data_IF_739137071427
#
_entry.id   IF_739137071427
#
_cell.length_a   1.000
_cell.length_b   1.000
_cell.length_c   1.000
_cell.angle_alpha   90.00
_cell.angle_beta   90.00
_cell.angle_gamma   90.00
#
_symmetry.space_group_name_H-M   'P 1'
#
loop_
_entity.id
_entity.type
_entity.pdbx_description
1 polymer ?
#
# COMPACT_ATOMS: atom_id res chain seq x y z
N UNK A 1 -2.93 -9.60 8.00
CA UNK A 1 -3.50 -9.60 7.10
C UNK A 1 -2.57 -9.08 6.40
N UNK A 2 -2.35 -9.40 5.09
CA UNK A 2 -1.11 -8.57 4.34
C UNK A 2 -2.73 -7.89 3.21
N UNK A 3 -2.33 -6.94 3.01
CA UNK A 3 -2.67 -6.16 2.53
C UNK A 3 -2.15 -5.34 1.09
N UNK A 4 -2.36 -5.43 -0.12
CA UNK A 4 -1.62 -4.93 -1.17
C UNK A 4 -2.64 -3.66 -1.62
N UNK A 5 -2.01 -2.26 -1.55
CA UNK A 5 -2.25 -0.86 -1.93
C UNK A 5 -2.14 -0.82 -3.41
N UNK A 6 -2.75 -0.33 -4.60
CA UNK A 6 -2.38 -0.39 -5.72
C UNK A 6 -2.99 0.77 -6.05
N UNK A 7 -2.51 1.87 -6.71
CA UNK A 7 -3.30 3.32 -6.97
C UNK A 7 -3.25 4.36 -6.35
N UNK A 8 -3.07 4.03 -5.02
CA UNK A 8 -2.99 5.03 -3.84
C UNK A 8 -2.52 6.25 -3.78
N UNK A 9 -1.71 6.66 -5.22
CA UNK A 9 -1.17 8.00 -5.01
C UNK A 9 -1.85 8.52 -6.30
N UNK A 10 -3.24 8.15 -6.68
CA UNK A 10 -4.27 8.81 -7.76
C UNK A 10 -5.59 9.65 -6.85
N UNK A 11 -6.51 10.32 -7.12
CA UNK A 11 -7.34 11.14 -6.66
C UNK A 11 -8.17 10.24 -5.33
N UNK A 12 -9.17 9.14 -5.59
CA UNK A 12 -9.65 7.87 -5.25
C UNK A 12 -8.75 7.54 -3.92
N UNK A 13 -7.11 6.99 -4.42
CA UNK A 13 -6.43 6.94 -3.77
C UNK A 13 -5.92 7.10 -2.11
N UNK A 14 -5.85 8.83 -2.61
CA UNK A 14 -5.27 9.35 -1.71
C UNK A 14 -6.64 10.03 -0.37
N UNK A 15 -7.43 10.10 -0.86
CA UNK A 15 -8.79 9.93 0.10
C UNK A 15 -9.01 8.52 0.76
N UNK A 16 -8.67 7.16 0.30
CA UNK A 16 -8.59 6.01 0.86
C UNK A 16 -7.81 6.27 1.79
N UNK A 17 -6.72 6.43 1.60
CA UNK A 17 -5.26 6.56 2.50
C UNK A 17 -5.68 7.61 3.54
N UNK A 18 -6.34 8.92 3.09
CA UNK A 18 -6.92 9.58 4.42
C UNK A 18 -7.82 9.04 5.63
N UNK A 19 -8.76 8.39 5.22
CA UNK A 19 -9.80 7.99 5.49
C UNK A 19 -9.09 6.15 6.37
N UNK A 20 -8.19 5.64 5.24
CA UNK A 20 -7.80 4.55 6.87
C UNK A 20 -6.74 5.46 7.25
N UNK A 21 -6.21 6.04 7.72
CA UNK A 21 -5.66 7.27 8.61
C UNK A 21 -6.82 7.37 9.78
N UNK A 22 -7.54 8.14 9.19
CA UNK A 22 -8.36 8.78 10.37
C UNK A 22 -8.87 7.48 11.39
N UNK A 23 -9.69 6.54 10.59
CA UNK A 23 -10.33 5.17 11.39
C UNK A 23 -9.48 4.35 11.74
N UNK A 24 -8.09 4.60 11.51
CA UNK A 24 -6.76 3.91 11.89
C UNK A 24 -6.69 2.21 11.57
N UNK A 25 -7.30 2.09 10.18
CA UNK A 25 -6.94 0.96 9.66
C UNK A 25 -5.78 0.02 9.50
N UNK A 26 -4.67 0.76 9.33
CA UNK A 26 -3.34 0.44 9.02
C UNK A 26 -2.76 0.06 10.62
N UNK A 27 -3.95 0.19 11.85
CA UNK A 27 -3.25 -0.55 12.98
C UNK A 27 -3.62 -2.01 12.96
N UNK A 28 -5.01 -2.84 12.04
CA UNK A 28 -4.94 -4.07 12.13
C UNK A 28 -4.32 -4.56 10.68
N UNK A 29 -3.89 -4.18 9.92
CA UNK A 29 -3.46 -4.62 8.50
C UNK A 29 -2.13 -5.29 9.10
N UNK A 30 -1.27 -5.61 7.49
CA UNK A 30 0.10 -5.33 7.16
C UNK A 30 0.05 -5.20 5.54
N UNK A 31 0.39 -3.59 5.83
CA UNK A 31 0.10 -2.98 4.31
C UNK A 31 1.55 -3.20 3.56
N UNK A 32 1.02 -3.38 1.96
CA UNK A 32 1.92 -3.62 1.02
C UNK A 32 1.96 -2.65 0.05
N UNK A 33 2.71 -1.65 -0.52
CA UNK A 33 2.40 -0.11 -1.27
C UNK A 33 3.02 -0.68 -2.49
N UNK A 34 2.33 -1.20 -3.70
CA UNK A 34 2.36 -0.94 -4.94
C UNK A 34 3.03 0.37 -5.74
N UNK A 35 3.35 0.17 -6.58
CA UNK A 35 3.51 1.39 -7.70
C UNK A 35 4.10 0.95 -8.88
N UNK A 36 3.46 1.31 -10.05
CA UNK A 36 3.84 0.95 -11.34
C UNK A 36 4.72 2.05 -12.67
N UNK A 37 5.38 2.89 -11.65
CA UNK A 37 6.43 4.16 -11.64
C UNK A 37 7.50 4.15 -11.07
N UNK A 38 7.30 3.52 -9.76
CA UNK A 38 8.11 4.52 -8.48
C UNK A 38 8.48 3.20 -7.61
N UNK A 39 8.74 1.74 -8.40
CA UNK A 39 8.97 0.89 -7.59
C UNK A 39 10.16 1.09 -7.06
N UNK A 40 10.56 0.13 -6.15
CA UNK A 40 11.70 -0.14 -5.41
C UNK A 40 12.16 1.74 -4.68
N UNK A 41 11.06 2.65 -4.96
CA UNK A 41 10.98 4.11 -3.95
C UNK A 41 10.84 3.95 -2.69
N UNK A 42 10.69 4.66 -1.90
CA UNK A 42 10.02 4.53 -0.44
C UNK A 42 8.34 4.43 -0.51
N UNK A 43 8.17 3.41 0.31
CA UNK A 43 6.59 3.47 0.68
C UNK A 43 6.30 5.16 1.28
N UNK A 44 5.39 5.35 1.75
CA UNK A 44 4.54 5.91 2.74
C UNK A 44 4.35 5.73 4.12
N UNK A 45 5.17 6.38 5.27
CA UNK A 45 4.89 6.07 6.35
C UNK A 45 3.51 6.19 6.88
N UNK A 46 2.93 4.95 7.31
CA UNK A 46 1.60 5.00 7.53
C UNK A 46 1.82 4.83 9.11
N UNK A 47 2.43 5.21 10.36
CA UNK A 47 2.84 4.55 11.77
C UNK A 47 3.40 3.03 11.93
N UNK A 48 3.60 2.66 11.19
CA UNK A 48 4.59 1.49 10.87
C UNK A 48 5.96 1.64 10.48
N UNK A 49 6.62 2.57 10.18
CA UNK A 49 7.44 2.86 9.24
C UNK A 49 8.00 2.56 7.69
N UNK A 50 8.14 3.35 6.99
CA UNK A 50 8.53 3.32 5.57
C UNK A 50 9.04 2.32 4.59
N UNK A 51 8.65 1.20 4.60
CA UNK A 51 8.95 -0.11 3.72
C UNK A 51 9.49 0.38 2.41
N UNK A 52 9.15 0.01 1.28
CA UNK A 52 9.76 -0.12 -0.05
C UNK A 52 8.76 -0.47 -0.88
N UNK A 53 7.91 0.57 -2.27
CA UNK A 53 7.02 0.18 -3.33
C UNK A 53 7.92 -1.30 -4.11
N UNK A 54 6.62 -1.92 -3.72
CA UNK A 54 6.28 -3.02 -4.83
C UNK A 54 6.31 -2.77 -6.50
N UNK A 55 6.76 -3.39 -7.46
CA UNK A 55 6.37 -3.31 -8.42
C UNK A 55 4.80 -3.80 -8.68
N UNK A 56 4.01 -2.89 -9.03
CA UNK A 56 2.31 -3.29 -9.45
C UNK A 56 2.21 -4.15 -10.37
N UNK A 57 3.67 -4.32 -11.36
CA UNK A 57 2.99 -5.86 -12.26
C UNK A 57 3.54 -6.81 -12.05
N UNK A 58 4.24 -6.89 -10.93
CA UNK A 58 5.09 -8.33 -9.98
C UNK A 58 3.65 -8.91 -9.30
N UNK A 59 3.01 -10.14 -10.55
CA UNK A 59 1.92 -10.90 -10.09
C UNK A 59 2.56 -11.96 -9.02
N UNK A 60 4.01 -12.72 -8.56
CA UNK A 60 4.26 -12.79 -7.54
C UNK A 60 3.68 -12.48 -6.25
N UNK A 61 4.39 -11.53 -6.08
CA UNK A 61 3.94 -10.25 -5.09
C UNK A 61 2.47 -9.59 -4.86
N UNK A 62 2.05 -9.70 -5.68
CA UNK A 62 0.76 -9.11 -5.15
C UNK A 62 -0.42 -11.07 -4.90
N UNK A 63 0.20 -11.70 -5.40
CA UNK A 63 -0.54 -13.29 -5.12
C UNK A 63 -0.48 -13.33 -3.58
N UNK A 64 0.92 -13.04 -2.81
CA UNK A 64 1.37 -13.17 -1.90
C UNK A 64 0.73 -12.15 -0.99
N UNK A 65 -0.63 -11.60 -1.34
CA UNK A 65 -1.42 -10.52 -0.43
C UNK A 65 -2.49 -11.32 -0.13
N UNK A 66 -3.08 -11.41 0.98
CA UNK A 66 -4.69 -11.97 1.25
C UNK A 66 -5.73 -10.84 0.58
N UNK A 67 -5.30 -9.80 0.48
CA UNK A 67 -6.07 -9.07 -0.41
C UNK A 67 -5.41 -7.86 -0.97
N UNK A 68 -6.24 -7.23 -2.30
CA UNK A 68 -5.48 -6.16 -2.47
C UNK A 68 -6.24 -5.48 -3.77
#
# INVERSE_FOLDING_TARGET
MKTGIVGWRGMVGSVLMERMRAERDFDVIEPVFFSTSQAGGEAPDVGRGAGRLQDANDLEALAACDVV
#
